data_IF_947400634642
#
_entry.id   IF_947400634642
#
_cell.length_a   1.000
_cell.length_b   1.000
_cell.length_c   1.000
_cell.angle_alpha   90.00
_cell.angle_beta   90.00
_cell.angle_gamma   90.00
#
_symmetry.space_group_name_H-M   'P 1'
#
loop_
_entity.id
_entity.type
_entity.pdbx_description
1 polymer ?
#
# COMPACT_ATOMS: atom_id res chain seq x y z
N UNK A 1 -11.59 -6.19 8.06
CA UNK A 1 -10.52 -4.87 8.42
C UNK A 1 -10.66 -3.81 7.71
N UNK A 2 -10.05 -4.08 5.89
CA UNK A 2 -9.41 -3.07 4.81
C UNK A 2 -10.83 -2.23 4.94
N UNK A 3 -11.97 -2.49 4.78
CA UNK A 3 -13.33 -1.51 4.77
C UNK A 3 -13.70 -0.35 5.63
N UNK A 4 -13.23 -0.92 7.02
CA UNK A 4 -13.58 -0.43 8.04
C UNK A 4 -12.69 0.56 8.38
N UNK A 5 -11.44 0.21 7.66
CA UNK A 5 -10.18 1.13 8.07
C UNK A 5 -10.56 2.74 7.06
N UNK A 6 -10.84 1.59 5.45
CA UNK A 6 -10.79 2.56 4.86
C UNK A 6 -11.96 3.78 5.00
N UNK A 7 -13.74 3.23 5.33
CA UNK A 7 -14.19 4.08 5.87
C UNK A 7 -13.75 5.29 7.00
N UNK A 8 -13.63 4.88 7.96
CA UNK A 8 -12.73 5.72 8.76
C UNK A 8 -11.70 6.89 8.55
N UNK A 9 -10.75 6.64 7.54
CA UNK A 9 -10.21 7.04 6.99
C UNK A 9 -10.85 8.13 6.29
N UNK A 10 -12.05 7.94 5.33
CA UNK A 10 -12.52 8.58 4.00
C UNK A 10 -13.63 9.60 5.26
N UNK A 11 -13.67 9.05 6.60
CA UNK A 11 -14.85 10.22 7.40
C UNK A 11 -13.68 11.57 7.93
N UNK A 12 -11.93 10.76 7.88
CA UNK A 12 -11.34 11.19 8.94
C UNK A 12 -10.55 13.04 7.67
N UNK A 13 -10.98 12.31 5.71
CA UNK A 13 -10.68 13.38 5.44
C UNK A 13 -12.09 14.40 5.14
N UNK A 14 -12.92 13.54 5.81
CA UNK A 14 -14.17 14.90 5.38
C UNK A 14 -14.32 15.78 6.67
N UNK A 15 -14.27 15.16 7.85
CA UNK A 15 -14.80 15.71 8.90
C UNK A 15 -13.47 15.57 9.95
N UNK A 16 -12.29 15.62 9.60
CA UNK A 16 -11.22 15.70 10.32
C UNK A 16 -11.01 16.88 11.11
N UNK A 17 -11.01 17.83 10.44
CA UNK A 17 -11.01 18.97 10.51
C UNK A 17 -11.89 19.75 11.81
N UNK A 18 -12.98 18.73 12.86
CA UNK A 18 -14.10 19.07 13.22
C UNK A 18 -13.21 19.32 14.88
N UNK A 19 -12.36 18.33 14.73
CA UNK A 19 -11.55 18.20 15.75
C UNK A 19 -10.51 19.60 16.08
N UNK A 20 -10.41 20.47 15.59
CA UNK A 20 -9.52 21.64 15.18
C UNK A 20 -10.51 22.84 14.68
N UNK A 21 -11.80 23.39 14.74
CA UNK A 21 -12.71 24.12 14.63
C UNK A 21 -12.63 24.69 13.29
N UNK A 22 -11.78 23.93 12.39
CA UNK A 22 -11.34 23.95 10.98
C UNK A 22 -12.39 23.70 9.85
N UNK A 23 -13.79 22.87 10.40
CA UNK A 23 -14.63 22.74 9.31
C UNK A 23 -15.36 24.23 9.05
N UNK A 24 -15.27 23.93 7.44
CA UNK A 24 -15.76 25.08 6.37
C UNK A 24 -16.75 24.54 5.25
N UNK A 25 -16.97 25.45 5.05
CA UNK A 25 -18.22 25.28 3.88
C UNK A 25 -17.65 23.92 2.34
N UNK A 26 -16.37 23.62 2.32
CA UNK A 26 -16.27 22.67 1.64
C UNK A 26 -16.39 21.48 2.11
N UNK A 27 -16.68 21.47 3.19
CA UNK A 27 -17.34 19.89 3.51
C UNK A 27 -18.37 19.24 2.42
N UNK A 28 -19.27 19.55 2.23
CA UNK A 28 -19.77 18.72 1.39
C UNK A 28 -19.37 18.47 -0.42
N UNK A 29 -18.57 19.32 -0.67
CA UNK A 29 -18.08 19.29 -1.98
C UNK A 29 -16.29 18.27 -1.58
N UNK A 30 -16.00 18.20 -0.70
CA UNK A 30 -15.02 16.76 -0.31
C UNK A 30 -15.59 16.12 0.09
N UNK A 31 -17.08 15.58 0.58
CA UNK A 31 -17.62 14.66 0.93
C UNK A 31 -17.73 13.80 -0.38
N UNK A 32 -18.43 14.53 -1.66
CA UNK A 32 -19.10 13.95 -2.72
C UNK A 32 -17.84 13.98 -3.95
N UNK A 33 -16.69 14.75 -4.19
CA UNK A 33 -15.79 15.03 -4.82
C UNK A 33 -14.76 13.70 -4.80
N UNK A 34 -14.21 13.73 -3.48
CA UNK A 34 -13.20 12.89 -2.90
C UNK A 34 -13.43 11.74 -2.19
N UNK A 35 -13.92 12.28 -0.82
CA UNK A 35 -14.74 11.09 -0.08
C UNK A 35 -15.37 9.74 -0.85
N UNK A 36 -16.77 9.94 -1.37
CA UNK A 36 -17.13 8.87 -2.24
C UNK A 36 -16.55 8.56 -2.86
N UNK A 37 -15.63 9.14 -3.81
CA UNK A 37 -14.74 8.05 -4.82
C UNK A 37 -13.35 7.04 -4.34
N UNK A 38 -13.13 7.83 -2.98
CA UNK A 38 -11.88 7.23 -2.52
C UNK A 38 -12.93 6.08 -1.59
N UNK A 39 -13.95 6.09 -0.95
CA UNK A 39 -14.75 4.82 -0.82
C UNK A 39 -14.66 3.60 -1.17
N UNK A 40 -15.75 4.49 -2.63
CA UNK A 40 -15.76 2.82 -3.53
C UNK A 40 -14.51 2.71 -3.85
N UNK A 41 -13.70 2.94 -4.34
CA UNK A 41 -12.49 2.38 -4.63
C UNK A 41 -11.72 1.55 -4.01
N UNK A 42 -11.38 1.49 -2.14
CA UNK A 42 -11.13 1.22 -1.35
C UNK A 42 -11.69 0.13 -1.39
N UNK A 43 -13.42 0.03 -0.90
CA UNK A 43 -14.28 -0.65 -0.78
C UNK A 43 -14.27 -2.11 -1.94
N UNK A 44 -14.14 -1.66 -3.21
CA UNK A 44 -14.27 -2.40 -4.23
C UNK A 44 -12.59 -3.14 -4.26
N UNK A 45 -11.74 -2.63 -4.13
CA UNK A 45 -10.42 -3.28 -3.75
C UNK A 45 -10.21 -3.90 -2.37
N UNK A 46 -10.68 -3.99 -2.05
CA UNK A 46 -10.99 -4.87 -0.55
C UNK A 46 -12.11 -5.57 -0.49
N UNK A 47 -12.54 -5.91 -1.41
CA UNK A 47 -13.79 -6.77 -2.11
C UNK A 47 -12.71 -7.69 -3.01
N UNK A 48 -12.50 -7.23 -3.58
CA UNK A 48 -11.48 -7.84 -4.96
C UNK A 48 -10.22 -8.62 -4.02
N UNK A 49 -9.58 -8.15 -3.18
CA UNK A 49 -8.63 -8.69 -1.97
C UNK A 49 -9.42 -9.87 -1.67
N UNK A 50 -10.24 -9.19 -0.98
CA UNK A 50 -10.93 -10.45 -0.19
C UNK A 50 -11.41 -11.79 -0.95
N UNK A 51 -11.58 -11.78 -2.31
CA UNK A 51 -12.44 -12.95 -3.15
C UNK A 51 -11.03 -13.73 -3.31
N UNK A 52 -9.68 -12.98 -3.86
CA UNK A 52 -8.73 -13.35 -4.23
C UNK A 52 -7.94 -14.57 -2.99
N UNK A 53 -7.86 -13.70 -1.73
CA UNK A 53 -7.55 -14.12 -0.30
C UNK A 53 -8.34 -15.54 -0.21
N UNK A 54 -9.70 -15.99 -0.27
CA UNK A 54 -10.22 -17.17 -0.26
C UNK A 54 -10.45 -18.41 -1.47
N UNK A 55 -9.59 -17.82 -2.16
CA UNK A 55 -9.04 -19.38 -3.77
C UNK A 55 -8.13 -19.88 -3.04
N UNK A 56 -7.01 -19.02 -1.41
CA UNK A 56 -5.98 -19.61 -1.31
C UNK A 56 -6.40 -20.41 0.21
N UNK A 57 -5.74 -22.00 0.41
CA UNK A 57 -5.83 -22.09 1.27
C UNK A 57 -5.04 -21.46 2.84
N UNK A 58 -4.15 -21.08 2.36
CA UNK A 58 -3.76 -19.76 3.47
C UNK A 58 -4.53 -18.57 3.79
N UNK A 59 -5.76 -18.27 3.20
CA UNK A 59 -6.36 -17.37 3.12
C UNK A 59 -5.80 -15.99 3.34
N UNK A 60 -4.40 -15.41 2.37
CA UNK A 60 -3.27 -14.65 3.04
C UNK A 60 -3.19 -13.79 1.85
N UNK A 61 -3.07 -12.37 1.64
CA UNK A 61 -3.00 -11.51 0.53
C UNK A 61 -1.55 -11.52 0.97
N UNK A 62 -1.17 -10.82 -0.53
CA UNK A 62 0.41 -11.09 -1.14
C UNK A 62 0.99 -9.96 0.25
N UNK A 63 2.58 -10.25 0.06
CA UNK A 63 3.29 -8.52 0.74
C UNK A 63 3.13 -7.53 0.04
N UNK A 64 3.34 -7.44 -1.28
CA UNK A 64 2.96 -6.66 -2.39
C UNK A 64 1.52 -5.55 -1.82
N UNK A 65 0.71 -6.92 -2.07
CA UNK A 65 -0.63 -5.78 -1.86
C UNK A 65 -0.70 -5.23 -0.58
N UNK A 66 -0.41 -5.77 0.36
CA UNK A 66 -0.11 -5.31 1.99
C UNK A 66 0.16 -4.40 2.19
N UNK A 67 1.32 -4.18 1.49
CA UNK A 67 2.71 -2.51 1.80
C UNK A 67 1.71 -1.65 1.13
N UNK A 68 1.26 -1.89 -0.20
CA UNK A 68 0.20 -0.77 -0.67
C UNK A 68 -0.87 -0.88 -0.60
N UNK A 69 -1.58 -1.73 0.41
CA UNK A 69 -2.58 -0.84 1.06
C UNK A 69 -2.68 0.30 2.32
N UNK A 70 -1.30 -0.35 2.89
CA UNK A 70 -0.82 0.35 4.20
C UNK A 70 0.28 1.34 3.67
N UNK A 71 0.56 2.17 2.36
CA UNK A 71 0.67 3.17 1.90
C UNK A 71 -0.35 4.26 1.51
N UNK A 72 -1.25 3.33 1.02
CA UNK A 72 -2.75 4.26 0.52
C UNK A 72 -3.22 4.86 1.87
N UNK A 73 -2.86 3.93 2.97
CA UNK A 73 -3.72 4.43 4.18
C UNK A 73 -3.10 6.02 4.75
N UNK A 74 -1.58 5.59 4.54
CA UNK A 74 -0.71 6.75 5.09
C UNK A 74 -0.99 8.20 4.42
N UNK A 75 -0.71 7.79 2.90
CA UNK A 75 -1.28 8.79 2.33
C UNK A 75 -2.66 9.47 2.40
N UNK A 76 -3.50 8.80 2.75
CA UNK A 76 -5.00 8.93 2.59
C UNK A 76 -5.05 10.17 4.03
N UNK A 77 -4.05 9.59 5.40
CA UNK A 77 -4.81 9.84 6.23
C UNK A 77 -3.50 11.44 6.61
N UNK A 78 -2.77 11.69 5.49
CA UNK A 78 -2.09 12.60 5.60
C UNK A 78 -2.52 13.60 4.94
N UNK A 79 -3.22 13.31 3.79
CA UNK A 79 -4.33 14.33 2.76
C UNK A 79 -5.16 14.83 3.94
N UNK A 80 -6.17 14.00 4.12
CA UNK A 80 -7.09 14.51 4.97
C UNK A 80 -5.49 15.52 6.42
N UNK A 81 -4.87 15.25 6.68
CA UNK A 81 -4.54 16.82 7.92
C UNK A 81 -3.87 17.77 6.97
N UNK A 82 -3.69 17.99 5.89
CA UNK A 82 -3.20 18.86 5.29
C UNK A 82 -4.21 19.93 4.81
N UNK A 83 -5.76 19.11 4.23
CA UNK A 83 -6.54 19.57 3.27
C UNK A 83 -7.42 20.55 3.85
N UNK A 84 -7.57 21.99 3.45
CA UNK A 84 -7.69 23.07 3.86
C UNK A 84 -8.83 23.45 3.58
N UNK A 85 -9.98 23.84 4.46
CA UNK A 85 -11.28 24.56 3.96
C UNK A 85 -11.31 25.80 4.57
N UNK A 86 -12.53 26.60 4.11
CA UNK A 86 -12.93 27.60 4.14
C UNK A 86 -13.88 27.93 5.26
N UNK A 87 -13.17 28.71 6.51
CA UNK A 87 -14.72 28.71 7.60
C UNK A 87 -14.77 30.18 7.71
N UNK A 88 -15.41 30.56 8.36
CA UNK A 88 -15.91 32.06 8.44
C UNK A 88 -14.49 32.99 9.02
N UNK A 89 -13.61 32.14 9.37
CA UNK A 89 -12.19 33.10 10.23
C UNK A 89 -11.14 33.29 8.97
N UNK A 90 -11.29 32.73 8.07
CA UNK A 90 -10.49 32.26 7.43
C UNK A 90 -10.33 30.81 6.45
N UNK A 91 -8.80 30.72 5.78
CA UNK A 91 -8.76 29.40 5.39
C UNK A 91 -8.00 28.45 6.41
N UNK A 92 -8.27 27.67 6.92
CA UNK A 92 -7.76 26.63 7.73
C UNK A 92 -7.45 24.87 7.42
N UNK A 93 -6.65 23.94 8.09
CA UNK A 93 -6.58 22.87 7.79
C UNK A 93 -6.15 22.35 9.23
N UNK A 94 -5.88 21.13 9.63
CA UNK A 94 -5.89 20.84 10.63
C UNK A 94 -4.13 20.76 10.95
N UNK A 95 -3.33 20.95 9.83
CA UNK A 95 -1.82 21.20 10.11
C UNK A 95 -1.60 22.59 10.14
N UNK A 96 -2.71 23.91 9.44
CA UNK A 96 -2.18 25.12 10.29
C UNK A 96 -3.19 25.22 11.43
N UNK A 97 -4.08 24.82 11.93
CA UNK A 97 -4.73 24.99 13.39
C UNK A 97 -3.42 24.68 14.60
N UNK A 98 -2.58 23.39 13.80
CA UNK A 98 -1.40 23.00 15.11
C UNK A 98 0.13 24.10 14.65
N UNK A 99 0.51 24.49 13.69
CA UNK A 99 1.37 25.48 13.57
C UNK A 99 1.26 26.80 13.27
N UNK A 100 0.22 27.65 12.92
CA UNK A 100 -0.21 28.75 12.33
C UNK A 100 -0.71 29.11 10.91
N UNK A 101 -0.95 29.81 10.64
CA UNK A 101 -2.05 30.21 9.24
C UNK A 101 -0.84 30.76 8.71
N UNK A 102 0.41 31.03 9.02
CA UNK A 102 1.72 31.65 7.97
C UNK A 102 2.36 30.08 7.06
N UNK A 103 1.56 28.95 7.73
CA UNK A 103 1.82 27.78 7.27
C UNK A 103 0.72 27.47 6.16
N UNK A 104 0.20 27.76 5.60
CA UNK A 104 -0.86 27.71 4.51
C UNK A 104 -0.53 27.65 3.29
N UNK A 105 0.43 28.25 2.90
CA UNK A 105 1.11 27.71 1.48
C UNK A 105 1.56 26.46 1.51
N UNK A 106 2.26 25.77 2.40
CA UNK A 106 2.45 24.60 3.03
C UNK A 106 1.69 23.47 2.79
N UNK A 107 0.61 23.57 3.65
CA UNK A 107 -0.62 23.09 3.76
C UNK A 107 -1.45 23.04 2.17
N UNK A 108 -1.41 23.99 1.46
CA UNK A 108 -2.01 23.89 0.09
C UNK A 108 -0.90 22.48 -1.12
N UNK A 109 0.39 22.97 -0.59
CA UNK A 109 1.43 22.48 -1.47
C UNK A 109 1.29 20.94 -1.04
N UNK A 110 0.93 20.76 -0.21
CA UNK A 110 0.95 19.03 0.60
C UNK A 110 -0.41 18.26 0.00
N UNK A 111 -1.83 19.16 0.64
CA UNK A 111 -2.85 18.70 0.25
C UNK A 111 -2.87 18.56 -1.55
N UNK A 112 -2.28 19.51 -2.41
CA UNK A 112 -2.78 19.56 -3.73
C UNK A 112 -1.82 17.57 -4.28
N UNK A 113 -0.41 17.65 -3.93
CA UNK A 113 -0.08 16.42 -4.03
C UNK A 113 -0.01 15.48 -3.64
N UNK A 114 -1.16 15.06 -2.34
CA UNK A 114 -1.14 13.94 -1.91
C UNK A 114 -2.63 13.87 -1.76
N UNK A 115 -3.80 14.68 -2.23
CA UNK A 115 -4.56 14.49 -2.44
C UNK A 115 -4.92 13.50 -4.45
N UNK A 116 -3.74 14.24 -4.89
CA UNK A 116 -3.22 13.31 -6.44
C UNK A 116 -3.01 12.20 -6.14
N UNK A 117 -1.92 11.91 -5.04
CA UNK A 117 -1.80 10.29 -4.99
C UNK A 117 -2.22 9.14 -4.31
N UNK A 118 -3.56 10.25 -3.26
CA UNK A 118 -4.89 9.09 -2.80
C UNK A 118 -5.19 8.87 -3.80
N UNK A 119 -6.05 9.64 -4.85
CA UNK A 119 -6.54 8.55 -5.82
C UNK A 119 -5.91 7.77 -6.99
N UNK A 120 -4.56 8.29 -6.80
CA UNK A 120 -3.87 7.23 -7.81
C UNK A 120 -3.55 5.86 -6.91
N UNK A 121 -3.18 5.86 -6.04
CA UNK A 121 -3.03 5.40 -4.86
C UNK A 121 -4.33 3.91 -4.85
N UNK A 122 -5.61 4.90 -5.08
CA UNK A 122 -6.75 3.95 -4.67
C UNK A 122 -7.16 3.38 -5.83
N UNK A 123 -6.71 3.89 -7.39
CA UNK A 123 -7.19 3.01 -8.35
C UNK A 123 -6.03 1.84 -8.51
N UNK A 124 -4.90 2.06 -8.45
CA UNK A 124 -3.85 1.79 -8.11
C UNK A 124 -4.20 -0.32 -7.42
N UNK A 125 -4.69 0.03 -5.92
CA UNK A 125 -5.25 -0.61 -5.50
C UNK A 125 -6.42 -1.76 -6.09
N UNK A 126 -7.12 -1.42 -6.90
CA UNK A 126 -8.06 -1.57 -7.90
C UNK A 126 -7.31 -2.51 -8.78
N UNK A 127 -6.83 -2.23 -9.61
CA UNK A 127 -5.90 -2.75 -10.27
C UNK A 127 -4.81 -3.76 -10.12
N UNK A 128 -4.32 -3.63 -8.90
CA UNK A 128 -3.59 -4.66 -8.30
C UNK A 128 -4.55 -5.78 -7.96
N UNK A 129 -5.59 -6.08 -7.01
CA UNK A 129 -6.43 -6.62 -6.86
C UNK A 129 -6.80 -7.08 -8.10
N UNK A 130 -7.22 -6.58 -9.31
CA UNK A 130 -7.82 -7.42 -9.96
C UNK A 130 -6.80 -8.35 -11.14
N UNK A 131 -5.27 -7.55 -11.25
CA UNK A 131 -4.26 -8.46 -11.59
C UNK A 131 -4.24 -9.64 -10.77
N UNK A 132 -4.06 -9.44 -9.44
CA UNK A 132 -3.86 -10.80 -8.97
C UNK A 132 -5.14 -11.57 -9.17
N UNK A 133 -6.12 -11.31 -8.87
CA UNK A 133 -7.85 -12.18 -8.46
C UNK A 133 -7.58 -12.95 -10.11
N UNK A 134 -7.30 -12.16 -11.56
CA UNK A 134 -7.12 -12.81 -12.71
C UNK A 134 -6.01 -14.11 -12.84
N UNK A 135 -5.16 -13.47 -11.72
CA UNK A 135 -3.43 -14.64 -12.25
C UNK A 135 -4.08 -15.65 -11.26
N UNK A 136 -4.28 -15.39 -9.83
CA UNK A 136 -5.15 -16.89 -9.07
C UNK A 136 -6.24 -17.67 -10.04
N UNK A 137 -6.94 -17.18 -10.61
CA UNK A 137 -8.16 -17.60 -11.10
C UNK A 137 -7.28 -18.57 -12.87
N UNK A 138 -6.46 -17.95 -13.04
CA UNK A 138 -5.40 -18.44 -14.53
C UNK A 138 -4.82 -19.89 -13.86
N UNK A 139 -4.50 -19.70 -12.98
CA UNK A 139 -3.09 -20.63 -12.15
C UNK A 139 -4.53 -21.92 -11.70
N UNK A 140 -5.48 -21.80 -11.14
CA UNK A 140 -6.58 -22.72 -10.64
C UNK A 140 -7.00 -23.54 -12.10
N UNK A 141 -6.87 -22.61 -13.02
CA UNK A 141 -7.40 -23.50 -14.26
C UNK A 141 -6.55 -24.23 -14.86
N UNK A 142 -5.38 -24.19 -14.49
CA UNK A 142 -4.14 -24.80 -15.21
C UNK A 142 -3.70 -23.70 -16.21
N UNK A 143 -4.09 -22.73 -16.44
CA UNK A 143 -3.41 -22.12 -17.87
C UNK A 143 -2.37 -21.42 -17.84
N UNK A 144 -1.50 -21.68 -18.81
CA UNK A 144 -0.01 -20.94 -18.71
C UNK A 144 0.67 -19.61 -18.42
N UNK A 145 1.29 -19.62 -16.76
CA UNK A 145 1.75 -18.55 -16.60
C UNK A 145 1.98 -17.35 -17.96
N UNK A 146 1.34 -16.06 -17.15
CA UNK A 146 1.72 -15.00 -18.42
C UNK A 146 3.16 -14.80 -18.52
N UNK A 147 3.72 -14.09 -19.90
CA UNK A 147 4.97 -14.21 -19.67
C UNK A 147 6.00 -13.13 -18.71
N UNK A 148 5.36 -12.01 -18.15
CA UNK A 148 5.41 -11.09 -16.87
C UNK A 148 5.63 -12.05 -15.72
N UNK A 149 4.92 -13.15 -15.59
CA UNK A 149 5.09 -13.81 -14.58
C UNK A 149 6.42 -14.86 -14.05
N UNK A 150 6.39 -15.40 -15.67
CA UNK A 150 7.71 -16.21 -16.25
C UNK A 150 8.83 -15.12 -16.05
N UNK A 151 9.11 -14.45 -16.24
CA UNK A 151 9.90 -13.25 -15.78
C UNK A 151 10.62 -13.44 -14.58
N UNK A 152 9.51 -12.54 -13.90
CA UNK A 152 9.56 -12.69 -12.30
C UNK A 152 9.71 -14.06 -11.40
N UNK A 153 9.45 -14.79 -12.21
CA UNK A 153 9.70 -16.41 -11.83
C UNK A 153 11.57 -16.64 -12.08
N UNK A 154 11.86 -16.29 -13.03
CA UNK A 154 13.58 -16.49 -14.10
C UNK A 154 14.02 -15.48 -12.82
N UNK A 155 13.71 -14.31 -12.49
CA UNK A 155 14.68 -12.87 -11.39
C UNK A 155 14.34 -13.71 -10.07
N UNK A 156 13.49 -14.24 -9.22
CA UNK A 156 13.78 -14.64 -8.62
C UNK A 156 14.75 -15.74 -8.58
N UNK A 157 14.45 -17.10 -9.29
CA UNK A 157 15.13 -18.11 -9.21
C UNK A 157 17.09 -17.73 -9.51
N UNK A 158 17.17 -16.50 -10.24
CA UNK A 158 18.74 -16.10 -10.57
C UNK A 158 19.03 -15.20 -9.03
N UNK A 159 18.10 -14.59 -8.39
CA UNK A 159 18.66 -14.08 -7.14
C UNK A 159 18.63 -14.80 -5.79
N UNK A 160 18.20 -16.44 -5.93
CA UNK A 160 18.20 -17.38 -5.28
C UNK A 160 19.75 -18.47 -5.56
N UNK A 161 19.72 -18.55 -7.00
CA UNK A 161 20.94 -19.27 -7.85
C UNK A 161 22.18 -18.60 -7.52
N UNK A 162 22.09 -17.15 -7.19
CA UNK A 162 23.52 -16.76 -6.95
C UNK A 162 24.25 -16.99 -5.80
N UNK A 163 25.15 -17.96 -5.71
CA UNK A 163 26.02 -18.47 -4.80
C UNK A 163 26.73 -16.86 -4.39
N UNK A 164 26.56 -16.83 -2.61
CA UNK A 164 27.07 -15.60 -2.24
C UNK A 164 28.39 -15.54 -2.84
N UNK A 165 29.08 -14.68 -3.54
CA UNK A 165 30.41 -14.77 -3.99
C UNK A 165 30.66 -14.03 -3.25
N UNK A 166 31.71 -14.70 -1.99
CA UNK A 166 32.44 -14.10 -0.90
C UNK A 166 32.29 -15.10 0.57
N UNK A 167 31.78 -16.79 0.37
CA UNK A 167 32.13 -17.54 1.26
C UNK A 167 33.61 -17.99 0.89
N UNK A 168 34.66 -17.62 1.89
CA UNK A 168 36.02 -18.58 1.50
C UNK A 168 35.41 -20.41 1.70
N UNK A 169 35.91 -20.97 0.91
CA UNK A 169 35.96 -22.40 1.11
C UNK A 169 36.41 -22.77 2.25
N UNK A 170 36.40 -23.23 3.29
CA UNK A 170 36.58 -23.60 4.77
C UNK A 170 37.36 -24.57 4.19
N UNK A 171 38.27 -24.98 3.91
CA UNK A 171 38.99 -26.25 3.46
C UNK A 171 38.58 -27.87 4.02
N UNK A 172 38.68 -28.77 3.28
CA UNK A 172 38.04 -29.63 3.78
C UNK A 172 40.05 -30.41 3.40
N UNK A 173 40.29 -30.25 4.42
CA UNK A 173 41.93 -30.26 4.53
C UNK A 173 42.27 -31.11 5.91
N UNK A 174 42.02 -32.18 6.08
CA UNK A 174 43.01 -33.18 7.10
C UNK A 174 42.47 -34.07 7.99
N UNK A 175 41.90 -35.48 6.66
CA UNK A 175 41.67 -36.85 7.81
C UNK A 175 42.09 -38.11 6.36
N UNK A 176 43.39 -38.06 6.80
CA UNK A 176 44.06 -38.96 6.07
C UNK A 176 45.40 -39.28 5.87
N UNK A 177 45.89 -39.54 7.22
CA UNK A 177 47.22 -40.95 7.13
C UNK A 177 47.38 -41.29 9.00
N UNK A 178 46.86 -42.27 9.19
CA UNK A 178 47.49 -43.68 10.35
C UNK A 178 46.69 -44.61 10.26
N UNK A 179 46.77 -45.44 9.46
CA UNK A 179 46.75 -46.52 9.32
C UNK A 179 48.13 -47.44 8.92
N UNK A 180 48.89 -47.25 9.22
CA UNK A 180 50.03 -48.60 9.19
C UNK A 180 51.21 -49.06 10.01
N UNK A 181 49.96 -50.17 11.04
CA UNK A 181 51.53 -51.08 11.57
C UNK A 181 51.26 -52.22 12.48
N UNK A 182 50.61 -53.86 12.43
CA UNK A 182 50.71 -54.16 13.24
C UNK A 182 52.17 -55.03 13.45
N UNK A 183 52.70 -55.84 13.78
CA UNK A 183 52.59 -56.98 13.92
C UNK A 183 51.21 -57.54 15.59
#
# INVERSE_FOLDING_TARGET
MMPTVAMVLVIWVVFGRIAVDALGSLVWVYAFALGLPLMVLHTVAAVLFGRDAKLYPSASVSLRASLTVIGSWIVTALFGFFLPDSTPDGTASVFTALTGPDMMGISYGFANTLGVMSVAMAVALVLLALTDLRNTRRALRGEPLSEDEILDRMEAQRAHGEPRRGEPRRGSGAAASSESRRP
#
